data_IF_494996414839
#
_entry.id   IF_494996414839
#
_cell.length_a   1.000
_cell.length_b   1.000
_cell.length_c   1.000
_cell.angle_alpha   90.00
_cell.angle_beta   90.00
_cell.angle_gamma   90.00
#
_symmetry.space_group_name_H-M   'P 1'
#
loop_
_entity.id
_entity.type
_entity.pdbx_description
1 polymer ?
#
# COMPACT_ATOMS: atom_id res chain seq x y z
N UNK A 1 -16.42 -1.17 19.20
CA UNK A 1 -15.23 -1.50 18.15
C UNK A 1 -15.61 -3.09 17.43
N UNK A 2 -15.59 -3.08 16.46
CA UNK A 2 -15.99 -4.35 15.51
C UNK A 2 -15.05 -5.00 15.04
N UNK A 3 -15.16 -5.83 15.48
CA UNK A 3 -14.04 -6.95 15.01
C UNK A 3 -14.73 -7.77 14.10
N UNK A 4 -14.14 -7.47 12.79
CA UNK A 4 -14.57 -8.17 11.42
C UNK A 4 -14.25 -9.66 12.15
N UNK A 5 -13.12 -10.20 12.34
CA UNK A 5 -12.92 -11.49 12.35
C UNK A 5 -11.67 -11.62 13.34
N UNK A 6 -11.64 -12.43 14.42
CA UNK A 6 -10.65 -12.69 14.89
C UNK A 6 -9.67 -13.79 14.46
N UNK A 7 -8.61 -13.61 13.90
CA UNK A 7 -7.42 -14.63 13.67
C UNK A 7 -6.84 -15.51 14.85
N UNK A 8 -6.93 -16.54 15.19
CA UNK A 8 -6.59 -17.06 16.15
C UNK A 8 -4.96 -17.18 15.62
N UNK A 9 -4.07 -17.86 16.03
CA UNK A 9 -2.58 -17.88 16.02
C UNK A 9 -2.45 -19.36 15.44
N UNK A 10 -1.98 -19.60 14.30
CA UNK A 10 -1.68 -20.81 13.50
C UNK A 10 -1.49 -21.59 14.29
N UNK A 11 -2.58 -23.03 14.09
CA UNK A 11 -2.14 -23.99 15.52
C UNK A 11 -1.44 -24.96 14.86
N UNK A 12 -1.08 -24.85 13.95
CA UNK A 12 0.56 -26.10 13.41
C UNK A 12 0.87 -26.07 12.01
N UNK A 13 2.06 -26.33 11.81
CA UNK A 13 2.54 -26.23 10.15
C UNK A 13 1.38 -26.80 9.46
N UNK A 14 0.77 -27.93 9.86
CA UNK A 14 0.10 -28.64 8.60
C UNK A 14 -1.27 -26.85 7.91
N UNK A 15 -1.76 -26.09 8.78
CA UNK A 15 -2.37 -25.20 8.58
C UNK A 15 -1.56 -24.29 7.62
N UNK A 16 -0.19 -24.17 8.13
CA UNK A 16 0.78 -23.25 7.13
C UNK A 16 0.92 -23.58 5.57
N UNK A 17 0.84 -25.13 5.67
CA UNK A 17 1.07 -25.56 4.44
C UNK A 17 -0.05 -25.92 3.32
N UNK A 18 -1.55 -25.59 3.74
CA UNK A 18 -2.25 -25.33 3.42
C UNK A 18 -2.90 -23.68 2.96
N UNK A 19 -2.18 -23.12 3.53
CA UNK A 19 -2.32 -21.86 3.32
C UNK A 19 -1.31 -21.56 2.35
N UNK A 20 -0.73 -22.38 1.82
CA UNK A 20 0.60 -22.59 0.42
C UNK A 20 1.89 -21.87 0.74
N UNK A 21 1.98 -21.56 2.12
CA UNK A 21 3.49 -21.25 2.58
C UNK A 21 4.29 -22.50 2.78
N UNK A 22 5.71 -22.34 2.48
CA UNK A 22 6.36 -22.86 2.47
C UNK A 22 7.33 -22.27 3.76
N UNK A 23 8.73 -23.14 4.11
CA UNK A 23 9.41 -22.55 4.86
C UNK A 23 10.46 -21.52 4.55
N UNK A 24 10.67 -21.08 3.38
CA UNK A 24 11.52 -19.70 2.62
C UNK A 24 10.34 -18.91 2.95
N UNK A 25 9.46 -18.99 2.53
CA UNK A 25 8.46 -18.00 2.28
C UNK A 25 8.12 -17.04 4.25
N UNK A 26 8.06 -18.38 5.03
CA UNK A 26 8.17 -18.00 6.56
C UNK A 26 9.15 -17.29 7.19
N UNK A 27 9.97 -17.49 6.50
CA UNK A 27 11.82 -17.19 6.88
C UNK A 27 11.61 -15.70 6.55
N UNK A 28 11.20 -15.45 4.94
CA UNK A 28 10.76 -13.53 4.43
C UNK A 28 10.18 -12.89 5.20
N UNK A 29 8.77 -13.98 5.27
CA UNK A 29 8.04 -12.95 6.48
C UNK A 29 8.61 -12.33 7.61
N UNK A 30 9.33 -13.02 8.15
CA UNK A 30 10.16 -13.01 9.77
C UNK A 30 11.35 -12.04 9.48
N UNK A 31 12.26 -12.57 8.32
CA UNK A 31 12.66 -11.38 7.93
C UNK A 31 12.58 -10.15 7.76
N UNK A 32 11.75 -9.82 6.97
CA UNK A 32 11.32 -8.55 6.44
C UNK A 32 10.30 -7.78 7.79
N UNK A 33 9.75 -8.31 8.73
CA UNK A 33 9.12 -8.01 9.80
C UNK A 33 10.75 -7.25 11.00
N UNK A 34 11.83 -8.09 10.61
CA UNK A 34 12.85 -7.65 11.46
C UNK A 34 13.21 -6.47 10.90
N UNK A 35 13.26 -6.59 9.54
CA UNK A 35 13.90 -5.25 8.84
C UNK A 35 13.65 -4.15 9.01
N UNK A 36 12.32 -4.28 8.99
CA UNK A 36 10.91 -2.94 9.46
C UNK A 36 11.66 -2.08 10.57
N UNK A 37 11.84 -3.31 11.45
CA UNK A 37 11.85 -2.78 12.92
C UNK A 37 13.03 -2.22 13.37
N UNK A 38 14.34 -2.86 12.36
CA UNK A 38 15.72 -2.21 12.54
C UNK A 38 15.82 -0.99 11.60
N UNK A 39 14.42 -0.86 10.41
CA UNK A 39 14.87 0.74 9.83
C UNK A 39 14.13 1.78 10.68
N UNK A 40 13.00 1.19 11.63
CA UNK A 40 12.58 2.06 12.08
C UNK A 40 12.85 2.71 13.46
N UNK A 41 13.78 1.17 14.53
CA UNK A 41 14.78 1.95 15.45
C UNK A 41 15.45 2.70 15.17
N UNK A 42 16.65 2.38 14.07
CA UNK A 42 17.21 3.11 13.82
C UNK A 42 17.04 4.75 13.08
N UNK A 43 16.33 4.75 12.02
CA UNK A 43 14.82 5.88 12.01
C UNK A 43 15.00 6.63 13.21
N UNK A 44 14.59 6.32 14.31
CA UNK A 44 14.25 6.81 15.42
C UNK A 44 15.48 7.73 16.17
N UNK A 45 16.34 6.74 16.15
CA UNK A 45 17.62 7.28 16.82
C UNK A 45 18.51 8.40 15.71
N UNK A 46 17.79 8.38 14.56
CA UNK A 46 18.72 9.37 13.25
C UNK A 46 17.71 10.83 13.86
N UNK A 47 16.56 10.26 13.98
CA UNK A 47 15.75 11.70 14.00
C UNK A 47 16.29 12.25 15.46
N UNK A 48 16.18 11.84 16.41
CA UNK A 48 16.34 12.39 17.72
C UNK A 48 17.97 12.89 17.86
N UNK A 49 18.55 12.57 16.74
CA UNK A 49 20.18 13.09 16.78
C UNK A 49 20.04 14.39 15.77
N UNK A 50 18.57 14.79 15.49
CA UNK A 50 18.68 15.93 13.92
C UNK A 50 18.86 15.63 12.62
N UNK A 51 19.57 14.49 12.65
CA UNK A 51 20.02 14.00 11.27
C UNK A 51 19.11 13.66 10.34
N UNK A 52 17.80 13.39 10.53
CA UNK A 52 16.43 13.33 9.92
C UNK A 52 15.82 15.00 9.69
N UNK A 53 15.53 15.26 8.91
CA UNK A 53 14.44 16.90 9.12
C UNK A 53 13.45 16.25 8.93
N UNK A 54 12.37 17.41 9.47
CA UNK A 54 11.13 17.19 9.67
C UNK A 54 10.07 16.12 10.82
N UNK A 55 9.63 14.92 10.22
CA UNK A 55 9.29 14.29 11.60
C UNK A 55 10.01 12.58 10.57
N UNK A 56 9.91 11.93 11.52
CA UNK A 56 9.89 10.28 11.51
C UNK A 56 8.85 9.31 12.24
N UNK A 57 8.08 8.55 11.50
CA UNK A 57 7.20 7.97 12.08
C UNK A 57 7.04 6.50 12.13
N UNK A 58 6.54 5.55 12.78
CA UNK A 58 7.07 4.39 13.51
C UNK A 58 5.77 3.57 13.79
N UNK A 59 5.99 2.53 12.95
CA UNK A 59 5.03 1.43 12.81
C UNK A 59 4.68 0.10 13.73
N UNK A 60 5.73 0.53 14.85
CA UNK A 60 6.40 -0.41 16.01
C UNK A 60 4.94 -0.97 16.76
N UNK A 61 4.91 -2.33 16.24
CA UNK A 61 3.43 -3.35 17.15
C UNK A 61 2.85 -3.83 15.60
N UNK A 62 3.04 -2.99 14.33
CA UNK A 62 2.02 -3.19 13.38
C UNK A 62 2.66 -4.07 11.91
N UNK A 63 4.18 -4.48 12.17
CA UNK A 63 5.15 -4.92 11.50
C UNK A 63 4.46 -5.98 10.79
N UNK A 64 3.98 -6.80 11.32
CA UNK A 64 2.81 -8.38 10.74
C UNK A 64 2.29 -7.26 9.76
N UNK A 65 0.96 -6.75 9.80
CA UNK A 65 -0.08 -6.40 9.13
C UNK A 65 0.43 -5.92 7.69
N UNK A 66 1.12 -4.77 7.97
CA UNK A 66 2.54 -4.42 6.56
C UNK A 66 3.08 -5.60 5.77
N UNK A 67 3.94 -6.12 6.53
CA UNK A 67 4.60 -7.37 5.99
C UNK A 67 3.54 -8.15 5.45
N UNK A 68 2.64 -8.66 6.30
CA UNK A 68 1.59 -9.87 5.76
C UNK A 68 0.86 -9.24 4.38
N UNK A 69 0.47 -8.34 4.79
CA UNK A 69 -0.46 -7.69 3.27
C UNK A 69 0.47 -7.56 2.02
N UNK A 70 1.43 -7.10 2.17
CA UNK A 70 2.83 -6.63 1.14
C UNK A 70 3.45 -8.26 0.73
N UNK A 71 3.22 -9.53 1.18
CA UNK A 71 3.62 -10.33 0.73
C UNK A 71 2.28 -11.19 0.07
N UNK A 72 0.85 -10.60 0.70
CA UNK A 72 0.04 -11.59 -0.33
C UNK A 72 -0.21 -10.58 -1.49
N UNK A 73 0.26 -9.73 -1.98
CA UNK A 73 0.50 -9.19 -2.89
C UNK A 73 0.96 -9.48 -4.58
N UNK A 74 0.45 -9.81 -5.66
CA UNK A 74 0.80 -10.04 -6.46
C UNK A 74 1.90 -8.86 -7.08
N UNK A 75 2.59 -9.26 -8.27
CA UNK A 75 3.52 -8.47 -8.92
C UNK A 75 3.16 -7.06 -9.08
N UNK A 76 1.98 -7.31 -9.68
CA UNK A 76 1.04 -5.72 -10.44
C UNK A 76 -0.10 -5.23 -9.53
N UNK A 77 0.22 -6.15 -8.53
CA UNK A 77 -0.96 -4.84 -7.50
C UNK A 77 -0.30 -3.88 -6.84
N UNK A 78 -0.87 -2.70 -6.78
CA UNK A 78 -0.25 -2.01 -6.61
C UNK A 78 -0.71 -1.13 -4.82
N UNK A 79 0.48 -0.79 -3.68
CA UNK A 79 0.14 -0.63 -2.56
C UNK A 79 0.54 0.55 -2.53
N UNK A 80 -0.75 1.28 -1.67
CA UNK A 80 -0.54 2.87 -0.87
C UNK A 80 -0.68 2.47 0.41
N UNK A 81 0.44 2.73 0.72
CA UNK A 81 0.96 2.22 2.20
C UNK A 81 1.09 3.91 3.06
N UNK A 82 0.38 4.05 4.05
CA UNK A 82 0.29 4.95 5.25
C UNK A 82 2.10 5.06 5.65
N UNK A 83 1.48 6.40 7.33
CA UNK A 83 2.52 6.44 7.65
C UNK A 83 3.11 5.38 8.72
N UNK A 84 2.07 4.42 8.82
CA UNK A 84 2.79 3.11 9.75
C UNK A 84 2.99 1.69 8.88
N UNK A 85 3.44 1.67 7.38
CA UNK A 85 3.22 0.62 6.68
C UNK A 85 4.68 0.47 5.93
N UNK A 86 5.53 0.95 6.81
CA UNK A 86 6.67 0.64 6.22
C UNK A 86 7.36 -0.66 5.78
N UNK A 87 7.07 -1.85 6.86
CA UNK A 87 6.82 -3.05 5.79
C UNK A 87 6.40 -3.30 4.61
N UNK A 88 5.15 -2.23 3.99
CA UNK A 88 4.90 -2.78 2.89
C UNK A 88 6.35 -1.93 1.72
N UNK A 89 6.87 -1.21 2.03
CA UNK A 89 8.13 -0.84 1.12
C UNK A 89 9.13 -1.17 1.20
N UNK A 90 9.51 -2.40 2.16
CA UNK A 90 10.41 -3.15 2.69
C UNK A 90 10.08 -4.06 1.96
N UNK A 91 8.91 -4.86 1.72
CA UNK A 91 8.08 -6.18 1.80
C UNK A 91 8.51 -6.17 -0.21
N UNK A 92 8.26 -4.95 -0.46
CA UNK A 92 8.00 -4.88 -1.85
C UNK A 92 9.31 -4.43 -2.83
N UNK A 93 10.35 -4.75 -2.11
CA UNK A 93 12.04 -4.32 -2.22
C UNK A 93 12.62 -2.98 -2.55
N UNK A 94 12.00 -2.43 -1.49
CA UNK A 94 13.02 -0.86 -1.07
C UNK A 94 13.60 -1.32 0.09
N UNK A 95 15.01 -0.84 -1.02
CA UNK A 95 16.10 -1.41 0.11
C UNK A 95 16.02 -0.36 1.49
N UNK A 96 16.49 -1.08 2.53
CA UNK A 96 16.52 -0.26 3.81
C UNK A 96 17.81 1.25 3.78
N UNK A 97 18.90 1.16 2.76
CA UNK A 97 19.23 2.41 2.51
C UNK A 97 18.71 3.55 1.63
N UNK A 98 17.95 2.84 1.16
CA UNK A 98 17.21 4.68 -0.19
C UNK A 98 15.87 4.66 1.05
N UNK A 99 15.62 4.20 2.06
CA UNK A 99 14.19 4.65 2.82
C UNK A 99 15.68 5.67 4.04
N UNK A 100 17.05 5.70 4.22
CA UNK A 100 17.26 6.83 4.81
C UNK A 100 17.58 7.82 3.86
N UNK A 101 17.98 7.51 2.58
CA UNK A 101 18.49 8.19 1.54
C UNK A 101 16.82 9.20 1.65
N UNK A 102 15.64 8.61 1.21
CA UNK A 102 14.41 8.99 1.06
C UNK A 102 14.58 10.27 2.51
N UNK A 103 14.23 9.72 3.86
CA UNK A 103 14.29 10.54 5.25
C UNK A 103 15.12 11.63 5.11
N UNK A 104 16.54 11.53 4.85
CA UNK A 104 17.47 12.40 4.56
C UNK A 104 16.92 13.61 3.25
N UNK A 105 16.45 13.27 2.26
CA UNK A 105 16.24 14.14 0.82
C UNK A 105 17.31 14.06 0.40
N UNK A 106 17.76 13.14 -0.14
CA UNK A 106 18.57 12.57 -1.08
C UNK A 106 18.29 12.14 -2.65
N UNK A 107 19.23 12.15 -3.33
CA UNK A 107 18.80 12.37 -4.54
C UNK A 107 19.09 10.60 -5.01
N UNK A 108 19.15 9.71 -3.96
CA UNK A 108 19.36 8.36 -4.12
C UNK A 108 18.25 7.76 -3.72
N UNK A 109 17.32 8.52 -2.75
CA UNK A 109 16.34 8.32 -2.16
C UNK A 109 15.08 8.03 -3.53
N UNK A 110 13.74 7.42 -3.08
CA UNK A 110 12.77 6.79 -3.84
C UNK A 110 12.16 8.53 -4.87
N UNK A 111 12.15 9.76 -3.72
CA UNK A 111 11.53 10.39 -4.71
C UNK A 111 12.77 11.37 -5.14
N UNK A 112 14.27 11.07 -5.00
CA UNK A 112 15.22 11.66 -5.91
C UNK A 112 15.51 13.32 -5.14
N UNK A 113 15.09 13.49 -3.98
CA UNK A 113 15.47 14.33 -2.87
C UNK A 113 14.32 15.63 -3.06
N UNK A 114 13.20 15.34 -3.79
CA UNK A 114 11.48 15.87 -3.75
C UNK A 114 11.00 16.07 -2.82
N UNK A 115 10.98 14.78 -2.05
CA UNK A 115 10.43 14.71 -0.61
C UNK A 115 11.58 14.24 0.92
N UNK A 116 11.32 14.66 1.95
CA UNK A 116 12.46 14.10 3.20
C UNK A 116 11.50 13.56 4.23
N UNK A 117 10.50 12.73 3.71
CA UNK A 117 9.72 12.66 4.30
C UNK A 117 9.13 11.00 4.45
N UNK A 118 7.69 10.71 4.55
CA UNK A 118 6.95 9.38 4.56
C UNK A 118 6.50 9.06 3.16
N UNK A 119 6.64 10.19 2.27
CA UNK A 119 5.65 10.41 1.15
C UNK A 119 7.05 9.62 0.14
N UNK A 120 6.96 7.96 0.24
CA UNK A 120 7.80 7.51 -0.90
C UNK A 120 6.97 6.37 -1.89
N UNK A 121 7.05 6.80 -2.87
CA UNK A 121 6.48 6.53 -4.46
C UNK A 121 7.76 5.63 -5.37
N UNK A 122 7.22 4.50 -5.29
CA UNK A 122 8.45 3.53 -6.71
C UNK A 122 7.39 2.90 -7.56
N UNK A 123 7.22 3.58 -8.84
CA UNK A 123 6.21 3.44 -9.67
C UNK A 123 6.95 1.36 -10.35
N UNK A 124 7.86 1.19 -9.88
CA UNK A 124 8.61 -0.22 -10.64
C UNK A 124 8.17 -1.18 -9.79
N UNK A 125 7.87 -0.73 -8.29
CA UNK A 125 7.67 -1.53 -7.41
C UNK A 125 6.13 -1.49 -7.03
N UNK A 126 5.57 -0.97 -7.74
CA UNK A 126 3.92 -0.55 -7.89
C UNK A 126 3.52 0.48 -6.20
N UNK A 127 4.52 1.49 -5.98
CA UNK A 127 4.25 2.13 -4.85
C UNK A 127 3.79 2.98 -4.74
N UNK A 128 2.66 3.54 -4.19
CA UNK A 128 2.17 5.05 -4.55
C UNK A 128 2.12 5.68 -3.40
N UNK A 129 2.81 7.31 -3.48
CA UNK A 129 3.07 7.77 -2.04
C UNK A 129 1.87 8.38 -0.86
N UNK A 130 1.87 8.32 0.03
CA UNK A 130 0.94 8.74 0.81
C UNK A 130 0.45 10.31 0.93
N UNK A 131 -0.55 10.83 1.19
CA UNK A 131 -0.56 12.61 1.14
C UNK A 131 -0.51 12.95 2.40
N UNK A 132 -0.31 13.93 3.04
CA UNK A 132 -0.39 13.81 4.69
C UNK A 132 -2.24 14.04 4.95
N UNK A 133 -2.78 14.52 3.99
CA UNK A 133 -4.21 14.49 4.18
C UNK A 133 -4.78 12.68 4.18
N UNK A 134 -4.84 12.21 5.32
CA UNK A 134 -4.97 11.05 5.09
C UNK A 134 -6.44 10.50 4.53
N UNK A 135 -7.30 11.30 5.20
CA UNK A 135 -8.69 10.93 4.12
C UNK A 135 -8.74 11.40 2.85
N UNK A 136 -8.30 11.96 1.80
CA UNK A 136 -7.99 11.76 0.73
C UNK A 136 -7.20 10.51 -0.28
N UNK A 137 -6.67 9.60 0.91
CA UNK A 137 -5.91 8.83 0.57
C UNK A 137 -7.06 7.40 0.20
N UNK A 138 -8.24 7.45 0.76
CA UNK A 138 -9.22 6.58 0.62
C UNK A 138 -9.96 7.43 -0.64
N UNK A 139 -10.65 8.58 -0.74
CA UNK A 139 -11.13 8.84 -2.06
C UNK A 139 -9.78 9.28 -2.92
N UNK A 140 -9.45 8.03 -3.81
CA UNK A 140 -9.01 8.84 -4.97
C UNK A 140 -10.00 9.33 -5.72
N UNK A 141 -10.66 10.51 -5.91
CA UNK A 141 -12.03 10.69 -5.79
C UNK A 141 -12.30 10.32 -7.59
N UNK A 142 -13.22 9.48 -7.42
CA UNK A 142 -14.14 9.47 -9.02
C UNK A 142 -14.44 10.66 -9.66
N UNK A 143 -14.58 11.77 -8.89
CA UNK A 143 -14.95 13.18 -9.40
C UNK A 143 -14.06 13.29 -10.24
N UNK A 144 -11.86 13.42 -9.85
CA UNK A 144 -11.16 13.96 -10.60
C UNK A 144 -10.85 13.01 -12.08
N UNK A 145 -11.01 11.31 -11.52
CA UNK A 145 -10.74 10.38 -12.51
C UNK A 145 -11.67 10.23 -13.47
N UNK A 146 -12.76 10.91 -13.46
CA UNK A 146 -14.39 11.35 -13.78
C UNK A 146 -13.51 12.62 -15.40
N UNK A 147 -13.23 13.78 -14.17
CA UNK A 147 -12.63 15.12 -15.14
C UNK A 147 -11.72 14.82 -15.90
N UNK A 148 -10.36 13.87 -15.57
CA UNK A 148 -9.44 13.99 -16.49
C UNK A 148 -9.85 12.76 -17.45
N UNK A 149 -10.72 11.51 -17.26
CA UNK A 149 -11.35 10.76 -18.57
C UNK A 149 -11.94 11.00 -19.58
N UNK A 150 -13.09 12.45 -18.71
CA UNK A 150 -13.66 13.34 -19.44
C UNK A 150 -12.64 14.71 -20.32
N UNK A 151 -12.07 14.73 -19.88
CA UNK A 151 -10.94 15.58 -20.81
C UNK A 151 -10.07 14.58 -21.93
N UNK A 152 -10.36 13.51 -22.03
CA UNK A 152 -9.67 12.30 -22.92
C UNK A 152 -10.87 11.84 -23.87
N UNK A 153 -11.88 12.61 -23.73
CA UNK A 153 -13.07 12.21 -24.73
C UNK A 153 -13.93 10.68 -24.42
N UNK A 154 -13.63 10.13 -22.99
CA UNK A 154 -14.05 9.00 -22.40
C UNK A 154 -15.44 9.09 -22.07
N UNK A 155 -16.66 8.56 -22.32
CA UNK A 155 -17.83 8.45 -21.18
C UNK A 155 -17.70 8.17 -20.13
N UNK A 156 -18.41 8.67 -19.06
CA UNK A 156 -18.29 7.93 -17.63
C UNK A 156 -18.84 6.68 -17.57
N UNK A 157 -19.41 6.00 -18.39
CA UNK A 157 -19.70 4.83 -18.38
C UNK A 157 -18.90 4.01 -18.62
N UNK A 158 -17.44 4.31 -20.12
CA UNK A 158 -17.01 3.58 -20.35
C UNK A 158 -16.01 3.73 -19.29
N UNK A 159 -15.34 4.43 -18.63
CA UNK A 159 -14.52 4.75 -17.23
C UNK A 159 -14.81 3.89 -16.72
N UNK A 160 -16.27 3.64 -15.62
CA UNK A 160 -17.07 2.62 -14.86
C UNK A 160 -16.55 0.90 -15.30
N UNK A 161 -17.24 0.85 -16.74
CA UNK A 161 -16.94 -0.46 -17.23
C UNK A 161 -15.52 -0.62 -17.35
N UNK A 162 -14.40 -0.74 -17.39
CA UNK A 162 -13.05 -0.58 -17.51
C UNK A 162 -12.68 -0.75 -15.91
N UNK A 163 -13.27 0.10 -15.20
CA UNK A 163 -13.14 0.04 -13.69
C UNK A 163 -13.76 -1.63 -13.82
N UNK A 164 -14.98 -1.46 -13.68
CA UNK A 164 -15.49 -3.22 -13.23
C UNK A 164 -14.83 -3.76 -14.06
N UNK A 165 -14.39 -3.79 -15.01
CA UNK A 165 -12.97 -5.31 -16.01
C UNK A 165 -12.21 -5.56 -14.90
N UNK A 166 -11.47 -4.15 -14.45
CA UNK A 166 -10.34 -3.96 -13.80
C UNK A 166 -10.28 -4.67 -12.49
N UNK A 167 -11.15 -4.58 -11.75
CA UNK A 167 -11.54 -4.25 -10.45
C UNK A 167 -11.24 -5.97 -9.65
N UNK A 168 -10.51 -5.67 -8.66
CA UNK A 168 -9.67 -7.24 -8.09
C UNK A 168 -10.92 -7.46 -6.65
N UNK A 169 -11.95 -8.26 -7.21
CA UNK A 169 -13.04 -8.36 -6.46
C UNK A 169 -13.50 -9.98 -6.50
N UNK A 170 -14.59 -10.17 -5.75
CA UNK A 170 -15.29 -11.58 -5.79
C UNK A 170 -16.07 -11.14 -7.08
N UNK A 171 -16.30 -12.62 -7.45
CA UNK A 171 -17.36 -12.42 -8.61
C UNK A 171 -19.16 -11.55 -8.46
N UNK A 172 -19.07 -12.07 -7.13
CA UNK A 172 -20.69 -11.51 -6.54
C UNK A 172 -20.76 -10.03 -6.13
N UNK A 173 -19.36 -9.53 -5.87
CA UNK A 173 -19.10 -7.99 -5.70
C UNK A 173 -18.83 -7.53 -6.99
N UNK A 174 -19.03 -8.35 -7.96
CA UNK A 174 -18.46 -7.69 -9.46
C UNK A 174 -19.93 -7.52 -10.02
N UNK A 175 -20.97 -8.53 -9.79
CA UNK A 175 -21.91 -8.50 -9.81
C UNK A 175 -23.27 -7.78 -9.18
N UNK A 176 -22.74 -7.03 -8.26
CA UNK A 176 -23.43 -5.81 -7.22
C UNK A 176 -22.53 -4.82 -8.15
N UNK A 177 -21.64 -4.45 -8.32
CA UNK A 177 -21.48 -3.22 -9.07
C UNK A 177 -22.01 -3.29 -10.45
N UNK A 178 -21.99 -4.18 -11.23
CA UNK A 178 -22.82 -4.06 -12.75
C UNK A 178 -24.31 -3.84 -12.73
N UNK A 179 -24.76 -4.59 -11.74
CA UNK A 179 -26.09 -3.68 -11.97
C UNK A 179 -26.61 -2.69 -11.55
N UNK A 180 -25.58 -1.98 -10.35
CA UNK A 180 -25.74 -0.54 -10.16
C UNK A 180 -25.17 0.25 -10.90
N UNK A 181 -24.17 0.05 -11.64
CA UNK A 181 -23.60 0.94 -13.37
C UNK A 181 -25.25 0.88 -14.37
N UNK A 182 -25.74 -0.42 -14.18
CA UNK A 182 -26.71 -0.59 -15.05
C UNK A 182 -28.19 0.29 -14.82
N UNK A 183 -28.23 0.50 -13.76
CA UNK A 183 -29.10 1.56 -12.90
C UNK A 183 -29.02 2.49 -12.94
N UNK A 184 -28.40 2.72 -13.40
CA UNK A 184 -27.61 4.86 -13.00
C UNK A 184 -28.16 5.14 -14.48
N UNK A 185 -28.49 6.63 -14.58
CA UNK A 185 -28.72 7.51 -15.66
C UNK A 185 -26.87 8.09 -15.92
N UNK A 186 -26.63 7.61 -16.80
CA UNK A 186 -25.44 7.86 -17.73
C UNK A 186 -25.21 9.08 -18.49
N UNK A 187 -26.42 9.79 -18.83
CA UNK A 187 -27.06 10.67 -19.58
C UNK A 187 -27.31 11.93 -18.69
N UNK A 188 -27.86 12.31 -17.27
CA UNK A 188 -28.32 13.07 -16.62
C UNK A 188 -27.10 13.68 -16.10
N UNK A 189 -26.76 15.32 -16.89
CA UNK A 189 -26.28 15.91 -17.02
C UNK A 189 -26.43 17.34 -17.80
#
# INVERSE_FOLDING_TARGET
MAIAREAGPVGSLHEVREAGLDRDDLLGIYRNMLVTRGVEERGHILYRQGKIPGSFYTGRGNEAAAVGVATAMRSEDVGTPLHRDMGVHITRGVEPWRIFAQYMGRQDGPTHGRDGNVHMADSQLGLIAMVSHLPAMLPTDLSRDYEAAASLGVSPRAVYEAGLAGALCDEETRERLRRIGQSHDWDDR
#
